data_IF_399499918101
#
_entry.id   IF_399499918101
#
_cell.length_a   1.000
_cell.length_b   1.000
_cell.length_c   1.000
_cell.angle_alpha   90.00
_cell.angle_beta   90.00
_cell.angle_gamma   90.00
#
_symmetry.space_group_name_H-M   'P 1'
#
loop_
_entity.id
_entity.type
_entity.pdbx_description
1 polymer ?
#
# COMPACT_ATOMS: atom_id res chain seq x y z
N UNK A 1 -4.02 -12.22 -3.96
CA UNK A 1 -5.45 -12.51 -3.26
C UNK A 1 -5.97 -11.33 -3.59
N UNK A 2 -7.13 -11.78 -3.00
CA UNK A 2 -8.20 -10.67 -3.76
C UNK A 2 -7.72 -8.68 -3.32
N UNK A 3 -8.01 -8.29 -3.91
CA UNK A 3 -7.96 -6.75 -2.95
C UNK A 3 -8.78 -6.46 -2.07
N UNK A 4 -9.99 -7.00 -1.71
CA UNK A 4 -10.69 -7.11 -1.02
C UNK A 4 -10.46 -7.48 0.46
N UNK A 5 -9.90 -9.20 0.02
CA UNK A 5 -8.93 -9.35 1.32
C UNK A 5 -7.85 -8.71 1.76
N UNK A 6 -7.05 -8.58 1.04
CA UNK A 6 -5.35 -7.91 1.15
C UNK A 6 -6.29 -6.58 2.24
N UNK A 7 -7.43 -5.69 1.90
CA UNK A 7 -7.81 -4.99 2.84
C UNK A 7 -8.19 -4.75 3.94
N UNK A 8 -8.93 -6.46 4.15
CA UNK A 8 -9.31 -6.93 5.36
C UNK A 8 -8.43 -7.03 5.70
N UNK A 9 -7.23 -7.68 5.53
CA UNK A 9 -6.00 -8.48 6.81
C UNK A 9 -5.36 -7.37 7.28
N UNK A 10 -4.78 -6.13 6.65
CA UNK A 10 -4.25 -4.85 6.47
C UNK A 10 -5.28 -4.58 7.75
N UNK A 11 -6.59 -4.24 7.67
CA UNK A 11 -7.27 -3.87 8.44
C UNK A 11 -7.49 -4.43 10.16
N UNK A 12 -7.16 -6.11 9.91
CA UNK A 12 -7.29 -7.00 11.54
C UNK A 12 -5.80 -6.54 11.77
N UNK A 13 -4.86 -6.86 11.00
CA UNK A 13 -3.22 -6.65 11.77
C UNK A 13 -2.99 -4.88 12.16
N UNK A 14 -3.56 -3.99 11.64
CA UNK A 14 -3.76 -2.88 11.86
C UNK A 14 -4.31 -2.42 13.45
N UNK A 15 -5.20 -3.10 13.33
CA UNK A 15 -6.24 -3.32 15.22
C UNK A 15 -5.68 -4.25 15.80
N UNK A 16 -4.82 -5.13 15.30
CA UNK A 16 -3.99 -6.25 16.61
C UNK A 16 -2.57 -5.11 17.08
N UNK A 17 -2.12 -4.26 16.16
CA UNK A 17 -1.03 -3.15 16.64
C UNK A 17 -1.39 -2.61 17.82
N UNK A 18 -3.11 -2.21 18.15
CA UNK A 18 -3.39 -1.32 18.94
C UNK A 18 -3.90 -2.12 20.10
N UNK A 19 -4.09 -3.20 20.14
CA UNK A 19 -4.29 -4.60 21.56
C UNK A 19 -3.17 -5.03 21.70
N UNK A 20 -1.68 -5.38 21.05
CA UNK A 20 -0.57 -6.28 21.33
C UNK A 20 0.81 -4.80 21.48
N UNK A 21 0.60 -4.35 21.16
CA UNK A 21 1.86 -3.30 21.17
C UNK A 21 2.09 -2.81 22.80
N UNK A 22 1.15 -2.85 23.33
CA UNK A 22 1.14 -2.30 24.95
C UNK A 22 1.25 -3.50 25.80
N UNK A 23 1.67 -4.79 25.28
CA UNK A 23 1.47 -5.95 26.12
C UNK A 23 2.81 -6.95 26.12
N UNK A 24 3.14 -7.28 24.70
CA UNK A 24 4.25 -8.16 24.39
C UNK A 24 5.86 -7.92 23.75
N UNK A 25 5.78 -6.95 22.98
CA UNK A 25 6.99 -6.45 22.45
C UNK A 25 7.72 -5.59 23.19
N UNK A 26 9.16 -5.79 23.46
CA UNK A 26 9.41 -5.44 24.58
C UNK A 26 11.23 -4.66 23.20
N UNK A 27 10.40 -5.33 22.25
CA UNK A 27 12.20 -4.81 21.31
C UNK A 27 11.23 -4.69 19.88
N UNK A 28 11.61 -3.15 19.03
CA UNK A 28 11.33 -3.15 17.71
C UNK A 28 10.95 -4.28 16.47
N UNK A 29 12.34 -4.99 16.71
CA UNK A 29 12.28 -6.30 15.69
C UNK A 29 11.53 -7.48 16.73
N UNK A 30 11.10 -7.51 17.28
CA UNK A 30 10.30 -9.11 17.53
C UNK A 30 9.10 -7.81 17.30
N UNK A 31 8.62 -6.99 17.41
CA UNK A 31 7.30 -6.27 16.97
C UNK A 31 7.03 -6.54 15.28
N UNK A 32 7.97 -6.43 14.47
CA UNK A 32 8.26 -6.56 13.61
C UNK A 32 8.05 -7.95 13.14
N UNK A 33 8.43 -9.31 13.38
CA UNK A 33 8.09 -10.64 13.67
C UNK A 33 6.85 -10.77 13.84
N UNK A 34 6.41 -10.34 15.07
CA UNK A 34 4.62 -10.84 15.16
C UNK A 34 3.77 -10.34 14.45
N UNK A 35 3.90 -8.77 13.94
CA UNK A 35 3.34 -8.57 12.73
C UNK A 35 3.28 -9.39 11.48
N UNK A 36 4.27 -10.12 10.59
CA UNK A 36 4.80 -10.75 9.76
C UNK A 36 3.95 -12.35 10.04
N UNK A 37 3.78 -12.53 11.23
CA UNK A 37 3.37 -14.05 11.74
C UNK A 37 1.71 -13.65 11.89
N UNK A 38 1.36 -12.68 12.02
CA UNK A 38 -0.17 -11.96 12.08
C UNK A 38 -0.57 -12.01 10.32
N UNK A 39 0.21 -11.78 9.91
CA UNK A 39 0.16 -11.22 8.64
C UNK A 39 0.37 -12.84 7.50
N UNK A 40 1.05 -13.82 7.82
CA UNK A 40 0.88 -14.84 6.96
C UNK A 40 -0.12 -15.85 7.61
N UNK A 41 -0.30 -15.67 9.20
CA UNK A 41 -1.52 -16.29 9.45
C UNK A 41 -2.75 -16.34 9.04
N UNK A 42 -3.25 -14.91 8.87
CA UNK A 42 -3.94 -14.13 7.83
C UNK A 42 -4.67 -14.56 6.49
N UNK A 43 -3.31 -14.73 5.80
CA UNK A 43 -3.63 -15.21 4.65
C UNK A 43 -3.48 -16.49 4.15
N UNK A 44 -3.85 -17.36 4.96
CA UNK A 44 -3.91 -18.84 5.41
C UNK A 44 -2.28 -19.28 4.84
N UNK A 45 -1.23 -18.60 5.02
CA UNK A 45 -0.11 -19.21 4.72
C UNK A 45 -0.07 -19.10 2.56
N UNK A 46 -0.77 -18.78 2.08
CA UNK A 46 -0.79 -18.84 0.85
C UNK A 46 -0.27 -17.48 -0.06
N UNK A 47 0.69 -16.57 1.20
CA UNK A 47 1.49 -15.73 0.56
C UNK A 47 2.85 -15.97 1.72
N UNK A 48 4.29 -16.30 1.45
CA UNK A 48 5.26 -16.17 2.16
C UNK A 48 5.53 -14.66 1.85
N UNK A 49 5.57 -14.00 1.15
CA UNK A 49 6.14 -12.97 1.54
C UNK A 49 5.52 -12.22 2.87
N UNK A 50 7.31 -11.58 3.22
CA UNK A 50 6.73 -10.75 4.66
C UNK A 50 5.76 -9.64 4.24
N UNK A 51 5.20 -9.16 5.03
CA UNK A 51 4.31 -7.82 4.86
C UNK A 51 5.62 -6.85 5.13
N UNK A 52 6.41 -6.78 6.12
CA UNK A 52 7.05 -5.84 6.74
C UNK A 52 8.46 -6.50 6.59
N UNK A 53 9.41 -5.83 5.66
CA UNK A 53 11.24 -5.99 6.04
C UNK A 53 11.18 -4.33 6.59
N UNK A 54 11.93 -4.85 8.12
CA UNK A 54 12.97 -4.52 8.95
C UNK A 54 14.51 -4.62 8.87
N UNK A 55 15.12 -3.02 8.69
CA UNK A 55 16.98 -3.36 8.75
C UNK A 55 17.18 -2.07 9.77
N UNK A 56 18.04 -2.49 10.58
CA UNK A 56 18.56 -1.91 12.07
C UNK A 56 19.86 -1.63 11.82
N UNK A 57 20.76 -1.95 10.75
CA UNK A 57 21.96 -1.62 10.02
C UNK A 57 22.16 -0.51 9.07
N UNK A 58 23.29 0.24 10.25
CA UNK A 58 23.41 1.57 9.16
C UNK A 58 22.27 2.42 9.21
N UNK A 59 21.09 2.41 8.42
CA UNK A 59 20.57 3.56 8.10
C UNK A 59 18.70 3.03 8.36
N UNK A 60 18.77 2.57 9.97
CA UNK A 60 17.38 1.81 9.74
C UNK A 60 16.14 2.10 9.17
N UNK A 61 15.42 1.36 8.90
CA UNK A 61 14.08 1.67 8.04
C UNK A 61 13.20 0.56 8.05
N UNK A 62 12.02 0.79 8.22
CA UNK A 62 10.64 -0.48 7.86
C UNK A 62 10.19 -0.10 6.23
N UNK A 63 10.21 -1.24 6.12
CA UNK A 63 9.10 -1.09 4.67
C UNK A 63 8.45 -2.29 4.46
N UNK A 64 7.15 -1.43 3.94
CA UNK A 64 5.60 -2.74 3.91
C UNK A 64 6.05 -2.77 2.46
N UNK A 65 5.51 -4.36 2.41
CA UNK A 65 5.09 -4.42 0.53
C UNK A 65 3.66 -5.20 0.73
N UNK A 66 3.09 -4.89 -0.72
CA UNK A 66 2.15 -5.24 -0.57
C UNK A 66 1.50 -5.65 -1.94
N UNK A 67 1.19 -6.81 -2.46
CA UNK A 67 1.06 -7.31 -3.85
C UNK A 67 -0.80 -6.89 -4.35
N UNK A 68 -0.32 -6.65 -5.55
CA UNK A 68 -1.58 -5.99 -6.27
C UNK A 68 -2.13 -6.95 -7.37
N UNK A 69 -2.94 -7.95 -6.91
CA UNK A 69 -3.01 -8.84 -8.18
C UNK A 69 -4.24 -8.07 -9.19
N UNK A 70 -4.60 -7.00 -9.80
CA UNK A 70 -5.42 -6.48 -10.13
C UNK A 70 -4.86 -5.25 -11.35
N UNK A 71 -5.35 -4.99 -12.74
CA UNK A 71 -5.07 -4.30 -13.32
C UNK A 71 -5.81 -2.70 -12.99
N UNK A 72 -5.05 -1.63 -12.74
CA UNK A 72 -5.82 -0.06 -12.72
C UNK A 72 -4.87 1.02 -13.33
N UNK A 73 -5.50 2.02 -13.48
CA UNK A 73 -4.66 3.00 -13.94
C UNK A 73 -3.89 3.56 -12.92
N UNK A 74 -2.47 3.29 -12.60
CA UNK A 74 -1.48 3.68 -12.17
C UNK A 74 -1.80 5.73 -11.82
N UNK A 75 -1.31 5.87 -12.84
CA UNK A 75 -1.86 7.54 -12.81
C UNK A 75 -3.04 7.86 -12.13
N UNK A 76 -3.79 7.44 -12.30
CA UNK A 76 -5.04 8.11 -11.91
C UNK A 76 -5.47 7.73 -10.25
N UNK A 77 -5.15 6.22 -10.04
CA UNK A 77 -4.65 5.71 -8.25
C UNK A 77 -3.91 7.17 -7.48
N UNK A 78 -2.65 7.14 -8.39
CA UNK A 78 -2.04 7.98 -7.47
C UNK A 78 -2.21 9.52 -7.61
N UNK A 79 -2.97 10.04 -8.51
CA UNK A 79 -3.66 11.53 -8.22
C UNK A 79 -4.68 11.52 -7.51
N UNK A 80 -5.60 10.13 -6.84
CA UNK A 80 -6.38 10.23 -6.11
C UNK A 80 -6.01 10.35 -4.70
N UNK A 81 -4.92 9.21 -4.33
CA UNK A 81 -4.39 9.41 -3.47
C UNK A 81 -3.74 10.55 -2.80
N UNK A 82 -2.83 10.95 -3.63
CA UNK A 82 -2.29 12.11 -2.93
C UNK A 82 -3.37 13.49 -2.81
N UNK A 83 -4.48 13.73 -3.33
CA UNK A 83 -5.58 14.71 -2.98
C UNK A 83 -5.94 14.03 -2.02
N UNK A 84 -5.95 12.78 -1.80
CA UNK A 84 -6.61 12.05 0.08
C UNK A 84 -5.84 12.70 0.75
N UNK A 85 -4.38 12.33 0.34
CA UNK A 85 -3.39 12.93 1.61
C UNK A 85 -2.70 14.49 1.37
N UNK A 86 -3.70 15.26 0.77
CA UNK A 86 -3.04 16.53 0.66
C UNK A 86 -1.70 17.20 0.93
N UNK A 87 -1.64 15.97 -0.37
CA UNK A 87 0.06 16.51 -0.64
C UNK A 87 0.42 17.06 -1.68
N UNK A 88 0.40 18.51 -1.63
CA UNK A 88 1.12 19.79 -1.77
C UNK A 88 2.18 19.86 -2.89
N UNK A 89 2.29 19.23 -4.06
CA UNK A 89 2.95 19.33 -4.88
C UNK A 89 4.29 18.33 -4.59
N UNK A 90 4.71 17.66 -5.78
CA UNK A 90 6.01 17.02 -5.64
C UNK A 90 7.39 18.38 -5.89
N UNK A 91 8.46 17.96 -5.33
CA UNK A 91 9.70 18.93 -5.17
C UNK A 91 10.13 18.59 -6.77
N UNK A 92 9.69 18.80 -7.77
CA UNK A 92 10.48 18.74 -9.65
C UNK A 92 9.26 17.51 -9.81
N UNK A 93 9.18 18.03 -11.49
CA UNK A 93 8.96 16.26 -11.98
C UNK A 93 9.46 15.79 -12.55
N UNK A 94 10.71 15.11 -11.84
CA UNK A 94 11.76 14.36 -12.03
C UNK A 94 11.09 13.11 -11.94
N UNK A 95 10.60 12.37 -12.79
CA UNK A 95 10.81 11.15 -13.10
C UNK A 95 8.94 10.37 -12.73
N UNK A 96 8.27 10.85 -13.01
CA UNK A 96 7.19 9.90 -13.64
C UNK A 96 7.31 8.82 -14.65
N UNK A 97 8.11 7.55 -14.17
CA UNK A 97 7.99 6.47 -15.02
C UNK A 97 9.21 6.43 -15.52
N UNK A 98 10.47 5.69 -15.33
CA UNK A 98 10.93 5.12 -15.91
C UNK A 98 11.70 3.67 -15.34
N UNK A 99 11.01 3.42 -13.78
CA UNK A 99 11.62 2.01 -13.31
C UNK A 99 10.53 1.32 -12.38
N UNK A 100 10.41 2.46 -11.32
CA UNK A 100 8.59 2.39 -10.58
C UNK A 100 8.30 4.00 -10.27
N UNK A 101 7.30 3.86 -10.02
CA UNK A 101 6.78 5.38 -9.76
C UNK A 101 6.95 5.91 -8.29
N UNK A 102 7.98 6.86 -7.92
CA UNK A 102 8.54 7.23 -6.60
C UNK A 102 7.37 8.63 -6.06
N UNK A 103 6.85 8.65 -4.89
CA UNK A 103 6.37 9.68 -3.97
C UNK A 103 6.74 9.74 -2.82
N UNK A 104 6.97 11.26 -2.10
CA UNK A 104 6.99 11.09 -0.95
C UNK A 104 5.76 11.45 -0.05
N UNK A 105 5.67 11.12 0.93
CA UNK A 105 4.67 12.21 1.95
C UNK A 105 5.26 12.37 3.40
N UNK A 106 5.69 13.38 3.62
CA UNK A 106 6.67 12.97 5.33
C UNK A 106 7.87 12.67 4.72
N UNK A 107 7.82 12.10 5.64
CA UNK A 107 9.06 10.60 5.91
C UNK A 107 8.77 9.33 5.19
N UNK A 108 7.60 9.33 4.48
CA UNK A 108 7.30 8.02 3.78
C UNK A 108 7.68 7.75 2.60
N UNK A 109 7.86 6.59 1.55
CA UNK A 109 8.82 7.25 0.69
C UNK A 109 7.60 6.07 -0.16
N UNK A 110 6.66 6.20 -1.51
CA UNK A 110 5.70 5.16 -2.30
C UNK A 110 7.14 4.62 -3.20
N UNK A 111 6.47 3.30 -3.46
CA UNK A 111 7.32 3.24 -4.69
C UNK A 111 6.28 2.13 -5.64
N UNK A 112 5.27 2.23 -6.68
CA UNK A 112 4.68 1.28 -7.10
C UNK A 112 5.69 0.51 -8.24
N UNK A 113 5.84 -0.99 -7.86
CA UNK A 113 6.92 -1.83 -9.03
C UNK A 113 5.95 -2.33 -10.10
N UNK A 114 6.43 -1.90 -11.30
CA UNK A 114 5.23 -2.53 -12.63
C UNK A 114 5.46 -4.13 -12.26
N UNK A 115 6.83 -4.58 -12.53
CA UNK A 115 6.86 -5.79 -12.66
C UNK A 115 6.70 -7.03 -11.69
N UNK A 116 6.69 -6.19 -10.32
CA UNK A 116 6.24 -7.18 -9.26
C UNK A 116 4.97 -7.07 -9.28
N UNK A 117 4.29 -6.05 -9.38
CA UNK A 117 3.13 -5.83 -9.04
C UNK A 117 3.04 -5.19 -7.52
N UNK A 118 3.80 -4.67 -7.27
CA UNK A 118 3.94 -4.56 -5.87
C UNK A 118 3.74 -3.01 -5.31
N UNK A 119 3.16 -2.73 -4.72
CA UNK A 119 3.53 -1.42 -3.66
C UNK A 119 4.33 -1.41 -2.81
N UNK A 120 5.57 -0.93 -2.31
CA UNK A 120 6.48 -0.54 -1.94
C UNK A 120 6.13 0.79 -0.66
N UNK A 121 6.06 1.00 0.58
CA UNK A 121 6.07 1.93 1.40
C UNK A 121 7.22 1.80 2.15
N UNK A 122 7.98 2.43 2.83
CA UNK A 122 9.49 2.56 3.15
C UNK A 122 9.59 4.06 4.14
N UNK A 123 9.99 3.73 5.41
CA UNK A 123 9.79 5.06 5.93
C UNK A 123 11.68 4.71 6.93
N UNK A 124 12.59 5.44 6.79
CA UNK A 124 13.78 5.76 7.64
C UNK A 124 13.55 6.17 8.99
N UNK A 125 14.31 6.01 9.61
CA UNK A 125 14.58 6.70 10.91
C UNK A 125 15.94 6.47 11.48
N UNK A 126 15.65 7.43 12.75
CA UNK A 126 17.07 7.10 13.70
C UNK A 126 16.72 6.03 14.46
N UNK A 127 18.28 5.71 14.88
CA UNK A 127 19.07 4.60 16.04
C UNK A 127 18.61 5.55 17.06
N UNK A 128 18.46 6.94 17.27
CA UNK A 128 18.55 7.52 18.73
C UNK A 128 16.73 7.50 19.03
N UNK A 129 15.67 7.09 17.99
CA UNK A 129 14.58 7.14 18.26
C UNK A 129 13.58 5.90 18.16
N UNK A 130 14.57 4.63 18.05
CA UNK A 130 14.05 3.34 18.16
C UNK A 130 13.41 2.68 19.46
N UNK A 131 12.35 2.93 19.53
CA UNK A 131 11.43 2.23 20.89
C UNK A 131 10.43 1.52 19.96
N UNK A 132 9.83 0.58 20.83
CA UNK A 132 8.40 -0.29 20.23
C UNK A 132 7.53 0.40 19.48
N UNK A 133 7.18 1.60 20.83
CA UNK A 133 6.35 2.39 20.45
C UNK A 133 6.06 3.64 18.76
N UNK A 134 7.09 4.04 18.87
CA UNK A 134 7.86 4.73 17.59
C UNK A 134 7.92 4.11 16.30
N UNK A 135 8.38 2.43 16.72
CA UNK A 135 8.49 1.71 15.58
C UNK A 135 6.37 1.18 15.23
N UNK A 136 5.91 1.07 16.25
CA UNK A 136 4.42 0.25 15.94
C UNK A 136 3.64 1.63 15.41
N UNK A 137 3.89 3.21 15.62
CA UNK A 137 3.27 4.24 15.07
C UNK A 137 3.74 4.02 13.84
N UNK A 138 4.86 3.72 13.11
CA UNK A 138 5.16 3.72 12.10
C UNK A 138 4.58 2.97 10.76
N UNK A 139 4.54 1.57 11.98
CA UNK A 139 3.94 0.57 11.03
C UNK A 139 2.17 0.91 10.83
N UNK A 140 1.84 1.32 11.55
CA UNK A 140 -0.22 1.27 11.55
C UNK A 140 -0.10 2.44 10.69
N UNK A 141 1.29 3.60 10.18
CA UNK A 141 0.72 4.54 9.21
C UNK A 141 1.12 4.12 8.28
N UNK A 142 2.25 3.28 7.60
CA UNK A 142 2.45 2.73 6.47
C UNK A 142 0.76 1.62 6.33
N UNK A 143 0.39 0.69 7.23
CA UNK A 143 -0.74 0.06 6.92
C UNK A 143 -1.76 1.15 6.73
N UNK A 144 -2.15 2.22 7.26
CA UNK A 144 -3.04 3.21 7.24
C UNK A 144 -2.90 3.84 5.27
N UNK A 145 -1.62 4.43 4.94
CA UNK A 145 -1.38 4.88 3.84
C UNK A 145 -1.57 3.67 2.69
N UNK A 146 -1.11 2.09 2.67
CA UNK A 146 -1.26 1.19 1.73
C UNK A 146 -2.98 1.22 2.01
N UNK A 147 -3.91 0.55 2.69
CA UNK A 147 -5.50 0.49 2.86
C UNK A 147 -5.61 1.92 1.80
N UNK A 148 -5.12 2.77 1.61
CA UNK A 148 -5.83 4.14 1.02
C UNK A 148 -5.45 3.76 0.03
N UNK A 149 -4.54 3.40 -0.31
CA UNK A 149 -3.92 3.11 -1.83
C UNK A 149 -5.12 1.87 -2.72
N UNK A 150 -5.03 1.16 -1.50
CA UNK A 150 -5.70 -0.24 -2.26
C UNK A 150 -7.36 0.38 -2.57
N UNK A 151 -7.78 1.28 -1.34
CA UNK A 151 -8.76 1.26 -2.21
C UNK A 151 -9.11 2.36 -3.29
N UNK A 152 -8.13 3.37 -3.53
CA UNK A 152 -8.14 3.60 -4.81
C UNK A 152 -7.88 2.87 -5.83
N UNK A 153 -7.05 2.24 -5.71
CA UNK A 153 -6.71 0.96 -7.13
C UNK A 153 -7.89 0.13 -7.10
N UNK A 154 -8.65 0.01 -5.94
CA UNK A 154 -10.15 -0.89 -6.37
C UNK A 154 -11.14 0.38 -6.80
N UNK A 155 -11.18 1.35 -7.26
CA UNK A 155 -12.02 2.63 -7.54
C UNK A 155 -11.94 2.34 -8.78
N UNK A 156 -10.41 2.55 -9.06
CA UNK A 156 -10.21 2.66 -10.71
C UNK A 156 -10.35 1.52 -11.27
N UNK A 157 -10.00 -0.01 -10.54
CA UNK A 157 -10.05 -1.40 -11.63
C UNK A 157 -11.97 -1.24 -11.90
N UNK A 158 -12.84 -0.94 -10.97
CA UNK A 158 -14.18 -0.84 -11.20
C UNK A 158 -14.49 0.12 -12.21
N UNK A 159 -13.78 1.22 -12.64
CA UNK A 159 -14.25 2.39 -13.76
C UNK A 159 -13.81 1.86 -15.07
N UNK A 160 -12.53 0.92 -14.64
CA UNK A 160 -12.23 0.16 -16.08
C UNK A 160 -13.14 -1.06 -16.70
N UNK A 161 -13.29 -1.69 -15.31
CA UNK A 161 -14.64 -2.61 -15.72
C UNK A 161 -15.71 -1.97 -16.34
N UNK A 162 -16.30 -1.27 -15.78
CA UNK A 162 -17.67 -0.43 -16.14
C UNK A 162 -17.40 0.26 -17.73
N UNK A 163 -16.16 0.90 -18.08
CA UNK A 163 -16.12 1.47 -19.31
C UNK A 163 -15.98 -0.14 -20.36
N UNK A 164 -15.80 -0.74 -20.41
CA UNK A 164 -16.05 -2.32 -21.14
C UNK A 164 -17.50 -2.53 -21.03
N UNK A 165 -18.47 -2.01 -21.00
CA UNK A 165 -19.80 -2.27 -20.57
C UNK A 165 -20.90 -1.49 -21.83
N UNK A 166 -20.31 -0.80 -21.81
CA UNK A 166 -20.89 0.64 -22.72
C UNK A 166 -21.04 1.21 -23.91
N UNK A 167 -19.80 0.19 -24.80
CA UNK A 167 -20.05 0.40 -25.82
C UNK A 167 -20.44 -0.10 -27.12
N UNK A 168 -20.86 -1.31 -26.48
CA UNK A 168 -21.86 -2.46 -27.43
C UNK A 168 -23.30 -1.77 -27.27
N UNK A 169 -23.85 -1.16 -28.13
CA UNK A 169 -25.31 -1.18 -28.81
C UNK A 169 -25.58 0.10 -28.59
N UNK A 170 -25.87 0.80 -29.92
CA UNK A 170 -26.99 1.20 -30.71
C UNK A 170 -26.53 1.66 -32.01
N UNK A 171 -26.79 0.72 -32.80
CA UNK A 171 -27.26 0.63 -34.55
C UNK A 171 -27.51 1.67 -35.33
N UNK A 172 -27.15 1.91 -36.12
CA UNK A 172 -27.44 3.75 -37.33
C UNK A 172 -28.88 3.37 -37.61
N UNK A 173 -29.64 4.29 -37.32
CA UNK A 173 -31.29 4.64 -37.70
C UNK A 173 -31.32 4.67 -38.80
N UNK A 174 -31.44 3.45 -39.72
CA UNK A 174 -32.04 3.70 -41.09
C UNK A 174 -32.89 4.49 -41.42
N UNK A 175 -32.78 5.92 -42.43
CA UNK A 175 -33.76 5.92 -43.53
C UNK A 175 -34.85 5.53 -43.57
N UNK A 176 -36.05 6.29 -43.81
CA UNK A 176 -37.37 6.17 -44.67
C UNK A 176 -37.51 7.58 -45.55
N UNK A 177 -37.68 7.20 -46.58
CA UNK A 177 -37.88 8.25 -48.04
C UNK A 177 -39.15 8.31 -47.73
#
# INVERSE_FOLDING_TARGET
>A
MEIDDTIQTLARIRQAIDKWVPRTATRPDALIADLNDLYVASTENRDFDELFEYDDVGSPSITLVVNIEVEFDLKTVMEDVRTRLDILQPRRADEIGNAGVVWSHGRYDFVYDRDSGSLRISHKYSHKRVDTKSVSSIAKQMIDYAMDYLKEVKASAKKSAGARGTDDIQLPREGKA
#
